data_IF_398536677961
#
_entry.id   IF_398536677961
#
_cell.length_a   1.000
_cell.length_b   1.000
_cell.length_c   1.000
_cell.angle_alpha   90.00
_cell.angle_beta   90.00
_cell.angle_gamma   90.00
#
_symmetry.space_group_name_H-M   'P 1'
#
loop_
_entity.id
_entity.type
_entity.pdbx_description
1 polymer ?
#
# COMPACT_ATOMS: atom_id res chain seq x y z
N UNK A 1 -27.42 -14.83 -1.25
CA UNK A 1 -27.25 -15.05 -1.84
C UNK A 1 -27.53 -15.14 -3.48
N UNK A 2 -28.18 -13.78 -3.78
CA UNK A 2 -28.36 -13.19 -5.19
C UNK A 2 -27.03 -12.01 -5.35
N UNK A 3 -26.94 -11.21 -3.90
CA UNK A 3 -26.03 -10.28 -3.79
C UNK A 3 -24.70 -10.59 -3.93
N UNK A 4 -24.54 -12.10 -3.08
CA UNK A 4 -23.20 -12.66 -2.83
C UNK A 4 -22.71 -13.34 -4.56
N UNK A 5 -23.79 -13.07 -5.91
CA UNK A 5 -23.58 -13.70 -6.86
C UNK A 5 -23.23 -12.24 -7.86
N UNK A 6 -23.45 -11.37 -7.68
CA UNK A 6 -23.45 -9.97 -8.30
C UNK A 6 -22.14 -9.58 -8.39
N UNK A 7 -21.30 -9.84 -6.95
CA UNK A 7 -20.06 -9.07 -6.76
C UNK A 7 -19.04 -9.94 -7.69
N UNK A 8 -18.95 -11.15 -7.47
CA UNK A 8 -17.98 -11.81 -8.08
C UNK A 8 -18.50 -11.56 -9.90
N UNK A 9 -19.84 -11.82 -10.49
CA UNK A 9 -19.56 -11.81 -11.68
C UNK A 9 -19.31 -10.22 -12.16
N UNK A 10 -19.82 -8.77 -11.47
CA UNK A 10 -19.39 -7.84 -12.10
C UNK A 10 -17.74 -8.18 -12.23
N UNK A 11 -16.98 -8.48 -11.08
CA UNK A 11 -15.34 -8.43 -10.86
C UNK A 11 -14.73 -8.88 -12.27
N UNK A 12 -15.74 -9.73 -12.70
CA UNK A 12 -15.23 -11.01 -13.97
C UNK A 12 -15.54 -9.99 -14.77
N UNK A 13 -16.50 -9.28 -15.02
CA UNK A 13 -16.87 -8.62 -16.44
C UNK A 13 -15.68 -7.34 -16.59
N UNK A 14 -15.21 -6.82 -15.53
CA UNK A 14 -14.35 -5.20 -15.42
C UNK A 14 -12.67 -6.11 -15.47
N UNK A 15 -12.80 -7.87 -15.44
CA UNK A 15 -11.09 -8.44 -15.59
C UNK A 15 -11.44 -8.63 -16.89
N UNK A 16 -12.65 -8.95 -17.62
CA UNK A 16 -12.53 -9.41 -19.52
C UNK A 16 -12.17 -7.97 -20.00
N UNK A 17 -12.94 -6.56 -19.27
CA UNK A 17 -12.23 -5.33 -19.79
C UNK A 17 -11.06 -4.56 -19.50
N UNK A 18 -10.43 -5.22 -18.82
CA UNK A 18 -8.60 -5.16 -18.59
C UNK A 18 -8.25 -5.63 -19.01
N UNK A 19 -8.52 -6.90 -19.58
CA UNK A 19 -7.65 -8.12 -20.01
C UNK A 19 -6.48 -7.38 -21.46
N UNK A 20 -6.62 -6.51 -22.17
CA UNK A 20 -5.33 -5.70 -22.85
C UNK A 20 -4.73 -5.22 -21.92
N UNK A 21 -4.77 -4.32 -21.11
CA UNK A 21 -4.18 -3.78 -20.30
C UNK A 21 -3.32 -4.90 -19.86
N UNK A 22 -3.77 -5.62 -18.68
CA UNK A 22 -3.37 -6.62 -17.96
C UNK A 22 -2.05 -7.85 -18.41
N UNK A 23 -2.58 -7.81 -20.07
CA UNK A 23 -1.89 -8.69 -21.06
C UNK A 23 -0.14 -7.71 -21.38
N UNK A 24 -0.71 -6.91 -21.58
CA UNK A 24 0.20 -5.66 -21.98
C UNK A 24 1.21 -5.34 -21.11
N UNK A 25 0.61 -5.14 -19.68
CA UNK A 25 1.52 -4.93 -18.97
C UNK A 25 2.33 -6.19 -18.25
N UNK A 26 1.69 -7.74 -18.06
CA UNK A 26 2.54 -8.86 -18.12
C UNK A 26 3.62 -8.79 -18.81
N UNK A 27 3.38 -8.77 -20.58
CA UNK A 27 4.35 -8.76 -21.26
C UNK A 27 5.72 -8.02 -21.27
N UNK A 28 4.90 -6.32 -20.67
CA UNK A 28 6.25 -5.51 -20.63
C UNK A 28 7.23 -5.57 -19.25
N UNK A 29 6.76 -6.52 -17.93
CA UNK A 29 6.85 -6.82 -17.24
C UNK A 29 7.90 -7.41 -17.41
N UNK A 30 7.60 -8.90 -18.15
CA UNK A 30 8.35 -10.04 -18.47
C UNK A 30 9.95 -9.67 -19.32
N UNK A 31 9.14 -8.85 -20.59
CA UNK A 31 10.34 -8.62 -21.45
C UNK A 31 11.53 -7.90 -20.36
N UNK A 32 11.41 -7.26 -19.61
CA UNK A 32 12.05 -6.03 -18.79
C UNK A 32 13.02 -6.98 -18.29
N UNK A 33 12.36 -7.96 -17.20
CA UNK A 33 12.95 -8.77 -16.03
C UNK A 33 13.76 -9.95 -17.34
N UNK A 34 13.35 -9.84 -18.32
CA UNK A 34 14.43 -11.02 -19.30
C UNK A 34 15.76 -10.24 -19.65
N UNK A 35 14.95 -9.22 -20.09
CA UNK A 35 16.35 -8.13 -20.63
C UNK A 35 17.45 -7.70 -19.87
N UNK A 36 16.41 -7.32 -18.22
CA UNK A 36 17.88 -7.17 -16.81
C UNK A 36 18.57 -8.38 -16.39
N UNK A 37 18.05 -9.43 -16.61
CA UNK A 37 18.48 -10.65 -16.38
C UNK A 37 19.58 -11.21 -17.06
N UNK A 38 19.39 -10.95 -18.36
CA UNK A 38 20.15 -11.92 -19.29
C UNK A 38 21.50 -10.72 -20.20
N UNK A 39 20.70 -9.44 -19.91
CA UNK A 39 21.74 -8.94 -21.15
C UNK A 39 22.51 -7.37 -20.07
N UNK A 40 21.45 -6.40 -19.31
CA UNK A 40 22.05 -5.60 -18.52
C UNK A 40 22.43 -5.93 -17.44
N UNK A 41 21.93 -7.05 -16.30
CA UNK A 41 22.57 -6.99 -15.39
C UNK A 41 22.14 -5.69 -14.25
N UNK A 42 21.50 -4.62 -14.46
CA UNK A 42 21.16 -3.68 -14.06
C UNK A 42 19.60 -3.69 -13.63
N UNK A 43 19.54 -2.97 -12.32
CA UNK A 43 18.51 -2.46 -11.70
C UNK A 43 17.29 -3.80 -11.46
N UNK A 44 18.22 -5.23 -10.97
CA UNK A 44 17.27 -5.89 -10.78
C UNK A 44 16.53 -6.23 -9.51
N UNK A 45 16.53 -4.98 -8.41
CA UNK A 45 15.88 -4.98 -7.50
C UNK A 45 15.18 -3.52 -7.41
N UNK A 46 14.98 -3.14 -8.70
CA UNK A 46 13.84 -1.66 -8.45
C UNK A 46 12.94 -1.95 -8.26
N UNK A 47 12.48 -1.19 -6.85
CA UNK A 47 11.10 -0.92 -6.15
C UNK A 47 10.64 0.53 -6.14
N UNK A 48 9.78 0.47 -6.18
CA UNK A 48 8.63 1.56 -6.80
C UNK A 48 7.69 1.55 -6.20
N UNK A 49 7.24 2.73 -4.68
CA UNK A 49 6.30 2.74 -4.32
C UNK A 49 5.06 2.94 -4.81
N UNK A 50 3.88 2.64 -4.06
CA UNK A 50 2.30 2.81 -4.84
C UNK A 50 2.16 4.15 -4.91
N UNK A 51 2.51 5.21 -4.08
CA UNK A 51 2.39 6.68 -4.16
C UNK A 51 3.43 7.38 -4.66
N UNK A 52 4.35 6.45 -5.61
CA UNK A 52 5.41 7.26 -6.92
C UNK A 52 4.65 6.86 -7.49
N UNK A 53 3.91 6.02 -8.06
CA UNK A 53 3.17 4.99 -9.27
C UNK A 53 1.72 5.99 -9.16
N UNK A 54 1.27 6.41 -8.32
CA UNK A 54 0.04 6.37 -8.28
C UNK A 54 -0.54 8.08 -8.21
N UNK A 55 -0.04 8.68 -9.39
CA UNK A 55 -0.62 9.91 -10.03
C UNK A 55 -1.89 9.49 -11.15
N UNK A 56 -2.73 9.81 -9.83
CA UNK A 56 -4.47 9.20 -10.45
C UNK A 56 -4.28 10.03 -12.50
N UNK A 57 -4.52 9.37 -13.49
CA UNK A 57 -5.21 10.24 -14.52
C UNK A 57 -6.10 11.40 -13.98
N UNK A 58 -6.00 12.26 -14.63
CA UNK A 58 -6.95 13.93 -14.43
C UNK A 58 -8.21 13.87 -15.60
N UNK A 59 -9.13 13.46 -15.17
CA UNK A 59 -10.38 13.36 -15.99
C UNK A 59 -10.31 12.42 -16.71
N UNK A 60 -11.64 12.00 -17.77
CA UNK A 60 -11.98 10.89 -18.59
C UNK A 60 -10.83 10.37 -19.71
N UNK A 61 -10.32 11.70 -20.08
CA UNK A 61 -9.42 11.80 -21.39
C UNK A 61 -8.12 11.30 -20.98
N UNK A 62 -7.76 11.63 -19.44
CA UNK A 62 -6.56 10.95 -18.40
C UNK A 62 -6.37 9.43 -18.22
N UNK A 63 -7.67 9.19 -18.22
CA UNK A 63 -8.02 7.17 -18.37
C UNK A 63 -7.79 6.80 -19.73
N UNK A 64 -8.29 7.76 -20.86
CA UNK A 64 -8.13 6.81 -22.01
C UNK A 64 -6.58 7.15 -22.67
N UNK A 65 -5.71 7.54 -21.87
CA UNK A 65 -3.82 8.17 -22.38
C UNK A 65 -3.80 6.97 -21.12
N UNK A 66 -3.83 6.95 -19.92
CA UNK A 66 -3.04 5.54 -19.11
C UNK A 66 -4.00 4.07 -19.47
N UNK A 67 -4.90 4.07 -20.28
CA UNK A 67 -5.47 2.51 -20.48
C UNK A 67 -5.70 2.42 -22.03
N UNK A 68 -4.54 3.32 -22.87
CA UNK A 68 -4.72 3.31 -24.19
C UNK A 68 -4.70 2.03 -25.12
N UNK A 69 -4.05 1.01 -24.64
CA UNK A 69 -4.33 -0.60 -25.31
C UNK A 69 -5.67 -0.59 -25.02
N UNK A 70 -6.46 -0.64 -24.20
CA UNK A 70 -7.50 -1.30 -24.28
C UNK A 70 -8.40 -0.76 -25.71
N UNK A 71 -8.63 0.39 -25.88
CA UNK A 71 -8.98 1.14 -27.12
C UNK A 71 -8.68 0.89 -28.51
N UNK A 72 -7.51 0.75 -28.27
CA UNK A 72 -6.69 0.31 -29.84
C UNK A 72 -7.02 -0.98 -29.97
N UNK A 73 -7.08 -2.18 -28.82
CA UNK A 73 -7.63 -3.62 -29.06
C UNK A 73 -8.91 -3.71 -29.70
N UNK A 74 -9.73 -2.93 -28.84
CA UNK A 74 -11.52 -2.51 -29.27
C UNK A 74 -11.51 -2.06 -30.67
N UNK A 75 -10.78 -1.63 -31.13
CA UNK A 75 -10.18 -0.91 -33.02
C UNK A 75 -10.26 -2.11 -33.39
N UNK A 76 -9.55 -2.79 -33.32
CA UNK A 76 -8.47 -4.06 -34.20
C UNK A 76 -9.69 -5.05 -33.98
N UNK A 77 -9.99 -4.83 -32.68
CA UNK A 77 -11.38 -5.70 -33.01
C UNK A 77 -12.75 -5.74 -33.40
N UNK A 78 -13.24 -4.42 -33.48
CA UNK A 78 -14.26 -3.80 -34.35
C UNK A 78 -13.97 -3.96 -35.90
N UNK A 79 -12.61 -3.71 -36.32
CA UNK A 79 -12.22 -4.23 -37.44
C UNK A 79 -12.47 -5.56 -38.37
N UNK A 80 -11.99 -6.27 -37.14
CA UNK A 80 -12.23 -7.99 -37.13
C UNK A 80 -13.36 -8.63 -37.15
N UNK A 81 -14.36 -7.67 -36.46
CA UNK A 81 -16.13 -7.89 -37.06
C UNK A 81 -16.90 -7.68 -37.62
N UNK A 82 -15.92 -6.60 -38.65
CA UNK A 82 -16.69 -6.43 -39.97
C UNK A 82 -16.28 -7.07 -40.80
N UNK A 83 -14.99 -7.37 -40.84
CA UNK A 83 -14.28 -9.03 -41.59
C UNK A 83 -13.92 -10.10 -41.45
N UNK A 84 -14.51 -10.58 -40.26
CA UNK A 84 -14.57 -11.90 -39.62
C UNK A 84 -15.86 -12.58 -39.73
N UNK A 85 -15.74 -13.78 -39.54
CA UNK A 85 -16.94 -14.75 -39.59
C UNK A 85 -17.66 -15.15 -38.41
N UNK A 86 -17.41 -14.32 -37.32
CA UNK A 86 -17.76 -14.07 -35.65
C UNK A 86 -18.13 -12.72 -35.22
N UNK A 87 -18.81 -12.04 -35.88
CA UNK A 87 -18.94 -10.78 -35.72
C UNK A 87 -20.18 -10.38 -34.37
N UNK A 88 -20.45 -11.05 -34.28
CA UNK A 88 -21.03 -10.67 -32.84
C UNK A 88 -20.38 -11.12 -31.68
N UNK A 89 -19.68 -11.82 -31.57
CA UNK A 89 -18.39 -12.09 -30.35
C UNK A 89 -17.22 -10.58 -30.34
N UNK A 90 -16.72 -10.68 -31.84
CA UNK A 90 -15.82 -9.31 -31.88
C UNK A 90 -16.18 -8.44 -31.60
N UNK A 91 -17.37 -8.06 -31.98
CA UNK A 91 -17.82 -6.46 -31.70
C UNK A 91 -18.58 -6.43 -29.94
N UNK A 92 -18.93 -7.67 -29.33
CA UNK A 92 -18.75 -7.32 -27.97
C UNK A 92 -17.75 -7.08 -27.29
N UNK A 93 -16.65 -7.78 -27.41
CA UNK A 93 -15.05 -7.14 -26.86
C UNK A 93 -14.54 -5.99 -27.39
N UNK A 94 -14.91 -5.46 -28.81
CA UNK A 94 -14.63 -4.17 -29.22
C UNK A 94 -15.35 -3.30 -27.97
N UNK A 95 -16.52 -3.54 -27.99
CA UNK A 95 -17.57 -2.57 -27.08
C UNK A 95 -16.94 -2.66 -25.76
N UNK A 96 -16.90 -3.58 -24.82
CA UNK A 96 -16.01 -3.66 -23.77
C UNK A 96 -14.67 -3.18 -23.78
N UNK A 97 -13.98 -3.21 -24.51
CA UNK A 97 -12.74 -2.40 -24.42
C UNK A 97 -12.05 -1.03 -24.82
N UNK A 98 -13.20 -0.66 -25.61
CA UNK A 98 -13.46 1.20 -26.23
C UNK A 98 -13.91 1.81 -24.71
N UNK A 99 -15.22 0.88 -23.97
CA UNK A 99 -15.61 1.22 -22.92
C UNK A 99 -14.87 1.25 -21.58
N UNK A 100 -13.77 0.44 -21.53
CA UNK A 100 -12.85 0.11 -20.29
C UNK A 100 -12.32 1.54 -19.40
N UNK A 101 -11.45 2.59 -20.07
CA UNK A 101 -11.14 3.15 -19.76
C UNK A 101 -12.53 4.63 -18.85
N UNK A 102 -13.20 4.85 -19.56
CA UNK A 102 -15.02 5.27 -18.99
C UNK A 102 -15.18 4.55 -17.88
N UNK A 103 -15.00 3.51 -17.70
CA UNK A 103 -16.22 2.24 -17.17
C UNK A 103 -14.78 2.97 -15.42
N UNK A 104 -13.89 2.62 -15.96
CA UNK A 104 -12.70 3.02 -14.54
C UNK A 104 -12.97 4.39 -14.25
N UNK A 105 -12.76 5.29 -15.11
CA UNK A 105 -13.09 6.53 -14.75
C UNK A 105 -14.43 6.39 -13.67
N UNK A 106 -15.51 6.32 -14.47
CA UNK A 106 -16.96 6.51 -13.36
C UNK A 106 -16.23 5.86 -12.08
N UNK A 107 -16.16 4.13 -12.18
CA UNK A 107 -15.75 3.75 -10.84
C UNK A 107 -15.01 4.65 -9.72
N UNK A 108 -13.90 4.87 -10.59
CA UNK A 108 -13.01 5.88 -9.54
C UNK A 108 -12.90 7.05 -9.15
N UNK A 109 -14.14 7.47 -9.41
CA UNK A 109 -14.88 8.83 -8.65
C UNK A 109 -14.93 8.54 -7.18
N UNK A 110 -14.63 9.57 -6.56
CA UNK A 110 -14.26 9.65 -4.80
C UNK A 110 -16.23 9.82 -4.57
N UNK A 111 -16.61 8.72 -4.12
CA UNK A 111 -17.77 9.13 -3.62
C UNK A 111 -17.58 9.93 -2.24
N UNK A 112 -18.62 10.57 -1.92
CA UNK A 112 -18.51 12.04 -0.71
C UNK A 112 -18.11 11.36 0.44
N UNK A 113 -17.04 11.45 1.35
CA UNK A 113 -16.94 10.92 2.55
C UNK A 113 -18.01 11.13 3.50
N UNK A 114 -18.90 9.79 3.68
CA UNK A 114 -19.43 10.04 4.52
C UNK A 114 -18.81 10.32 6.39
N UNK A 115 -19.56 10.81 6.78
CA UNK A 115 -19.44 11.28 8.52
C UNK A 115 -19.57 9.87 8.95
N UNK A 116 -18.51 9.20 10.04
CA UNK A 116 -18.88 8.48 10.60
C UNK A 116 -20.36 8.75 11.05
N UNK A 117 -21.08 7.72 11.72
CA UNK A 117 -22.28 7.81 12.81
C UNK A 117 -22.51 8.00 13.97
N UNK A 118 -22.67 8.26 14.88
CA UNK A 118 -21.98 8.43 16.29
C UNK A 118 -21.68 7.46 16.84
N UNK A 119 -22.63 5.86 16.32
CA UNK A 119 -22.04 4.79 17.33
C UNK A 119 -20.46 4.47 16.30
N UNK A 120 -20.62 4.74 15.08
CA UNK A 120 -19.14 3.73 14.76
C UNK A 120 -18.04 4.91 14.66
N UNK A 121 -18.16 5.92 15.48
CA UNK A 121 -17.16 7.00 16.16
C UNK A 121 -16.85 6.58 17.18
N UNK A 122 -17.52 6.22 18.17
CA UNK A 122 -17.45 5.43 19.32
C UNK A 122 -16.45 4.07 19.23
N UNK A 123 -16.98 3.45 18.58
CA UNK A 123 -15.92 2.23 18.64
C UNK A 123 -14.53 2.77 17.29
N UNK A 124 -14.36 3.94 16.63
CA UNK A 124 -13.32 4.18 16.34
C UNK A 124 -12.40 4.37 17.05
N UNK A 125 -13.00 5.46 18.32
CA UNK A 125 -12.33 5.78 19.44
C UNK A 125 -12.13 5.29 20.55
N UNK A 126 -12.68 3.83 20.50
CA UNK A 126 -12.19 2.96 21.57
C UNK A 126 -11.22 2.00 21.39
N UNK A 127 -10.96 1.64 19.49
CA UNK A 127 -9.83 1.18 19.01
C UNK A 127 -8.66 2.66 18.92
N UNK A 128 -9.36 3.49 18.60
CA UNK A 128 -7.56 4.51 18.77
C UNK A 128 -6.95 4.21 20.06
N UNK A 129 -7.75 4.73 21.32
CA UNK A 129 -7.63 4.28 22.39
C UNK A 129 -6.86 3.18 23.06
N UNK A 130 -7.07 1.84 22.40
CA UNK A 130 -6.45 0.74 22.67
C UNK A 130 -5.48 0.62 22.25
N UNK A 131 -5.51 0.96 21.01
CA UNK A 131 -4.09 1.03 19.80
C UNK A 131 -3.12 1.48 20.42
N UNK A 132 -3.54 2.76 21.04
CA UNK A 132 -2.61 3.96 21.74
C UNK A 132 -1.97 3.43 22.77
N UNK A 133 -2.27 2.45 23.70
CA UNK A 133 -1.81 2.09 24.92
C UNK A 133 -0.84 1.39 24.52
N UNK A 134 -0.76 0.39 23.50
CA UNK A 134 0.23 0.01 23.00
C UNK A 134 1.65 0.50 23.27
N UNK A 135 1.56 1.70 22.44
CA UNK A 135 2.93 2.74 22.27
C UNK A 135 3.41 3.30 23.86
N UNK A 136 2.00 3.90 24.24
CA UNK A 136 2.02 3.88 25.68
C UNK A 136 3.16 3.24 26.78
N UNK A 137 2.24 2.29 26.77
CA UNK A 137 2.82 0.91 27.59
C UNK A 137 4.28 0.39 27.12
N UNK A 138 4.51 0.69 25.94
CA UNK A 138 5.74 -0.49 25.48
C UNK A 138 6.96 0.57 25.15
N UNK A 139 6.54 1.62 24.62
CA UNK A 139 7.63 2.93 24.41
C UNK A 139 7.75 4.37 25.32
N UNK A 140 7.31 4.26 26.09
CA UNK A 140 8.05 4.57 27.02
C UNK A 140 9.56 5.38 26.96
N UNK A 141 9.31 6.70 27.92
CA UNK A 141 11.01 7.18 28.20
C UNK A 141 11.46 5.81 28.46
N UNK A 142 11.55 5.23 29.33
CA UNK A 142 12.62 4.58 30.18
C UNK A 142 13.30 2.91 28.62
N UNK A 143 12.24 2.86 27.77
CA UNK A 143 12.88 2.64 26.74
C UNK A 143 13.02 3.29 25.19
N UNK A 144 13.20 4.65 25.92
CA UNK A 144 13.65 5.38 24.74
C UNK A 144 12.70 5.72 23.60
N UNK A 145 11.84 5.72 23.77
CA UNK A 145 10.87 5.69 23.14
C UNK A 145 10.52 5.30 21.73
N UNK A 146 11.08 3.98 21.72
CA UNK A 146 11.09 3.20 20.99
C UNK A 146 10.50 1.42 21.16
N UNK A 147 9.27 1.28 19.94
CA UNK A 147 8.16 0.16 20.29
C UNK A 147 9.21 -1.25 20.38
N UNK A 148 8.75 -1.88 21.24
CA UNK A 148 8.84 -3.59 20.42
C UNK A 148 8.05 -3.90 19.29
N UNK A 149 8.41 -5.05 18.60
CA UNK A 149 7.84 -5.12 17.30
C UNK A 149 6.01 -6.03 17.47
N UNK A 150 6.18 -6.59 18.08
CA UNK A 150 4.71 -6.72 18.93
C UNK A 150 4.67 -7.27 20.63
N UNK A 151 3.88 -7.65 20.74
CA UNK A 151 3.41 -8.73 22.45
C UNK A 151 3.23 -9.76 22.30
N UNK A 152 3.34 -10.87 22.72
CA UNK A 152 3.42 -11.90 22.55
C UNK A 152 2.25 -11.94 23.89
N UNK A 153 1.03 -12.92 23.68
CA UNK A 153 0.04 -13.35 24.80
C UNK A 153 0.51 -14.57 25.10
N UNK A 154 0.46 -15.73 24.10
CA UNK A 154 1.05 -17.30 24.10
C UNK A 154 2.26 -17.52 23.85
N UNK A 155 3.57 -18.24 24.35
CA UNK A 155 2.73 -18.92 25.63
C UNK A 155 3.22 -18.25 27.05
N UNK A 156 3.66 -17.41 26.87
CA UNK A 156 3.97 -16.86 27.62
C UNK A 156 3.78 -15.06 27.24
N UNK A 157 3.10 -14.08 28.15
CA UNK A 157 3.14 -12.80 27.98
C UNK A 157 4.61 -11.95 28.07
N UNK A 158 5.00 -11.53 27.00
CA UNK A 158 5.92 -10.52 26.82
C UNK A 158 6.04 -9.92 26.04
N UNK A 159 6.62 -8.39 25.39
CA UNK A 159 7.09 -7.61 24.65
C UNK A 159 7.32 -8.41 23.75
N UNK A 160 8.00 -8.46 22.54
CA UNK A 160 9.72 -8.69 21.68
C UNK A 160 10.56 -8.16 21.99
N UNK A 161 11.55 -8.92 21.90
CA UNK A 161 12.71 -7.92 22.39
C UNK A 161 13.78 -7.17 21.46
N UNK A 162 12.80 -7.30 19.97
CA UNK A 162 13.37 -6.46 18.54
C UNK A 162 12.34 -5.66 19.13
N UNK A 163 12.92 -4.71 17.57
CA UNK A 163 12.17 -3.50 16.97
C UNK A 163 12.73 -3.07 15.78
N UNK A 164 12.14 -2.72 14.72
CA UNK A 164 12.70 -2.33 13.15
C UNK A 164 12.77 -0.89 13.03
N UNK A 165 13.25 -0.12 12.12
CA UNK A 165 12.78 1.42 11.45
C UNK A 165 11.21 1.50 10.71
N UNK A 166 10.55 0.54 10.78
CA UNK A 166 9.27 0.40 10.23
C UNK A 166 8.30 0.64 11.66
N UNK A 167 8.60 -0.01 12.39
CA UNK A 167 7.85 -0.19 14.27
C UNK A 167 8.26 1.22 14.69
N UNK A 168 9.37 2.03 14.74
CA UNK A 168 9.89 3.03 15.25
C UNK A 168 9.38 4.46 14.40
N UNK A 169 9.10 4.13 12.73
CA UNK A 169 8.60 4.94 12.34
C UNK A 169 6.61 5.04 12.23
N UNK A 170 6.16 4.05 12.30
CA UNK A 170 4.63 3.66 12.85
C UNK A 170 4.76 4.21 14.77
N UNK A 171 5.74 4.08 15.62
CA UNK A 171 5.34 4.99 16.98
C UNK A 171 5.41 6.56 16.62
N UNK A 172 6.20 7.11 16.00
CA UNK A 172 6.28 8.14 15.81
C UNK A 172 5.04 8.85 14.85
N UNK A 173 4.38 7.81 14.00
CA UNK A 173 3.17 8.08 13.47
C UNK A 173 1.99 8.30 14.46
N UNK A 174 1.77 6.87 15.05
CA UNK A 174 0.92 6.70 16.23
C UNK A 174 1.34 8.38 17.11
N UNK A 175 2.15 8.72 17.71
CA UNK A 175 1.98 10.05 18.61
C UNK A 175 1.48 10.60 17.79
N UNK A 176 1.68 11.41 16.63
CA UNK A 176 0.97 12.82 16.09
C UNK A 176 -0.42 12.14 16.13
N UNK A 177 -0.73 11.15 15.68
CA UNK A 177 -2.49 10.93 15.64
C UNK A 177 -2.99 10.68 17.34
N UNK A 178 -2.66 10.26 18.26
CA UNK A 178 -2.68 10.47 19.41
C UNK A 178 -2.75 11.83 19.64
N UNK A 179 -1.72 12.78 19.58
CA UNK A 179 -2.23 14.18 19.76
C UNK A 179 -3.57 15.29 19.13
N UNK A 180 -3.57 14.35 17.73
CA UNK A 180 -4.56 14.82 17.06
C UNK A 180 -5.80 14.31 17.32
N UNK A 181 -5.97 13.44 18.32
CA UNK A 181 -6.84 12.81 18.48
C UNK A 181 -7.58 12.92 20.10
N UNK A 182 -6.62 13.76 20.94
CA UNK A 182 -6.55 14.72 21.88
C UNK A 182 -6.10 13.64 23.25
N UNK A 183 -5.37 12.19 22.85
CA UNK A 183 -4.93 11.14 23.80
C UNK A 183 -3.80 11.68 24.34
N UNK A 184 -3.25 12.43 23.69
CA UNK A 184 -2.01 13.03 24.67
C UNK A 184 -1.69 14.54 23.98
N UNK A 185 -0.92 15.11 25.08
CA UNK A 185 -0.60 16.90 24.80
C UNK A 185 0.49 17.20 23.72
N UNK A 186 0.17 17.72 22.85
CA UNK A 186 1.75 18.49 21.99
C UNK A 186 3.07 18.74 23.15
N UNK A 187 3.20 18.77 24.45
CA UNK A 187 4.54 18.57 24.89
C UNK A 187 4.64 17.37 25.04
N UNK A 188 3.97 16.53 25.16
CA UNK A 188 4.31 15.14 25.24
C UNK A 188 4.62 14.37 23.83
N UNK A 189 3.72 14.63 23.05
CA UNK A 189 4.12 14.33 21.75
C UNK A 189 5.70 14.96 21.33
N UNK A 190 5.95 16.41 21.12
CA UNK A 190 7.67 16.82 21.26
C UNK A 190 8.37 16.16 22.08
N UNK A 191 7.89 15.91 23.32
CA UNK A 191 9.30 14.90 24.07
C UNK A 191 9.01 13.21 22.92
N UNK A 192 8.22 12.75 23.13
CA UNK A 192 8.63 11.51 22.55
C UNK A 192 8.92 11.74 21.15
N UNK A 193 8.73 12.29 20.37
CA UNK A 193 9.27 12.40 19.10
C UNK A 193 11.08 12.79 19.47
N UNK A 194 11.43 13.60 19.84
CA UNK A 194 12.47 14.45 20.15
C UNK A 194 13.45 12.92 20.99
N UNK A 195 12.73 12.22 21.94
CA UNK A 195 13.57 11.11 22.84
C UNK A 195 13.53 9.74 21.79
N UNK A 196 12.71 9.92 20.94
CA UNK A 196 12.83 8.61 20.07
C UNK A 196 13.67 9.05 18.86
N UNK A 197 14.13 9.98 18.64
CA UNK A 197 15.36 10.88 17.51
C UNK A 197 16.10 10.82 18.23
N UNK A 198 16.64 11.17 19.66
CA UNK A 198 17.90 11.06 20.42
C UNK A 198 18.34 8.94 20.54
N UNK A 199 17.38 8.42 20.36
CA UNK A 199 17.46 6.98 20.66
C UNK A 199 18.15 6.41 19.27
N UNK A 200 17.24 7.06 18.05
CA UNK A 200 17.72 6.91 16.80
C UNK A 200 19.33 7.02 16.68
N UNK A 201 19.50 8.53 16.65
CA UNK A 201 20.86 8.97 17.01
C UNK A 201 22.06 7.94 17.62
N UNK A 202 21.53 7.38 18.63
CA UNK A 202 22.44 6.35 19.18
C UNK A 202 22.67 4.83 18.41
N UNK A 203 21.95 4.18 17.38
CA UNK A 203 21.59 3.44 16.92
C UNK A 203 22.40 3.22 15.87
N UNK A 204 23.25 2.10 15.66
CA UNK A 204 24.02 1.91 14.97
C UNK A 204 23.68 1.98 13.45
N UNK A 205 24.51 2.38 12.45
CA UNK A 205 23.94 2.43 11.11
C UNK A 205 24.94 2.07 10.12
N UNK A 206 24.72 1.70 9.10
CA UNK A 206 25.08 1.19 7.77
C UNK A 206 25.01 2.51 6.75
N UNK A 207 26.54 3.33 6.38
CA UNK A 207 26.82 4.16 5.65
C UNK A 207 25.56 5.33 5.52
N UNK A 208 24.65 5.47 6.79
CA UNK A 208 23.74 6.74 7.50
C UNK A 208 22.26 5.99 7.71
N UNK A 209 21.74 4.41 6.76
CA UNK A 209 21.28 3.72 6.84
C UNK A 209 20.66 2.75 8.12
N UNK A 210 19.54 2.75 8.28
CA UNK A 210 19.54 1.61 9.74
C UNK A 210 19.10 0.15 9.15
N UNK A 211 19.73 -0.20 9.97
CA UNK A 211 19.97 -2.20 10.03
C UNK A 211 17.90 -2.39 10.41
N UNK A 212 17.68 -3.53 9.78
CA UNK A 212 16.79 -3.79 9.46
C UNK A 212 15.79 -4.40 11.05
N UNK A 213 17.01 -4.75 11.98
CA UNK A 213 16.46 -5.59 13.48
C UNK A 213 17.20 -5.10 14.54
N UNK A 214 16.92 -4.73 15.48
CA UNK A 214 17.64 -3.85 16.82
C UNK A 214 16.73 -5.10 17.90
N UNK A 215 17.79 -5.13 18.76
CA UNK A 215 17.24 -5.38 20.11
C UNK A 215 16.67 -3.94 21.38
N UNK A 216 15.80 -3.69 21.79
CA UNK A 216 14.86 -3.05 22.26
C UNK A 216 15.84 -2.56 23.75
N UNK A 217 16.20 -3.66 23.93
CA UNK A 217 16.66 -3.39 25.35
C UNK A 217 18.44 -2.77 25.43
N UNK A 218 19.24 -2.75 24.27
CA UNK A 218 20.65 -2.75 24.17
C UNK A 218 20.68 -1.96 22.34
N UNK A 219 19.96 -1.42 21.74
CA UNK A 219 19.91 -1.07 20.87
C UNK A 219 21.18 -1.79 20.08
N UNK A 220 21.18 -3.06 20.32
CA UNK A 220 22.36 -3.87 19.21
C UNK A 220 21.78 -4.12 17.84
N UNK A 221 22.30 -4.40 16.87
CA UNK A 221 22.11 -4.87 15.84
C UNK A 221 21.48 -6.23 15.66
N UNK A 222 20.63 -6.93 15.67
CA UNK A 222 20.85 -8.11 15.31
C UNK A 222 21.15 -9.13 14.19
N UNK A 223 21.43 -10.41 14.33
CA UNK A 223 21.86 -11.53 13.22
C UNK A 223 20.55 -12.06 12.52
N UNK A 224 20.37 -12.12 10.75
CA UNK A 224 21.90 -11.87 10.10
C UNK A 224 21.75 -10.49 10.01
N UNK A 225 23.19 -9.36 9.97
CA UNK A 225 23.35 -7.62 9.63
C UNK A 225 22.58 -7.40 8.15
N UNK A 226 21.25 -6.82 8.06
CA UNK A 226 20.75 -6.28 6.76
C UNK A 226 20.18 -5.51 6.97
N UNK A 227 20.24 -4.30 5.35
CA UNK A 227 19.90 -3.09 5.84
C UNK A 227 18.93 -3.51 4.38
N UNK A 228 17.13 -2.70 4.30
CA UNK A 228 16.15 -3.14 3.68
C UNK A 228 16.59 -2.22 2.72
N UNK A 229 16.73 -2.18 1.48
CA UNK A 229 17.21 -0.87 0.11
C UNK A 229 15.36 -0.75 -0.57
#
# INVERSE_FOLDING_TARGET
MAADMLLPAARAGLDIMALPYASARSADAQRRTLYRMLVSHRHMLEWQTAAQTGSRPKGVNGYYGALYICPVMGIVMAAGAILGKTPAIAALFAALWLAMPATIWALDRRLPKEKPRPDERELLEDIAERTWAFFETFAGEGRGYIPPDNFQQEPEKRPAVNTSPTNIGMAMAAAVSAAELGLITADELEKRLSGTMDTVDKMQKWHGHLYNWYRTDTLEVMRPRYVST
#
